data_IF_905591245276
#
_entry.id   IF_905591245276
#
_cell.length_a   1.000
_cell.length_b   1.000
_cell.length_c   1.000
_cell.angle_alpha   90.00
_cell.angle_beta   90.00
_cell.angle_gamma   90.00
#
_symmetry.space_group_name_H-M   'P 1'
#
loop_
_entity.id
_entity.type
_entity.pdbx_description
1 polymer ?
#
# COMPACT_ATOMS: atom_id res chain seq x y z
N UNK A 1 -1.84 -9.39 -18.33
CA UNK A 1 -0.53 -9.44 -19.48
C UNK A 1 0.66 -8.64 -18.59
N UNK A 2 1.11 -9.69 -17.67
CA UNK A 2 2.29 -8.64 -17.14
C UNK A 2 3.91 -9.68 -17.43
N UNK A 3 4.02 -10.47 -18.48
CA UNK A 3 4.82 -11.51 -18.83
C UNK A 3 6.21 -10.38 -19.63
N UNK A 4 7.08 -10.30 -18.73
CA UNK A 4 8.68 -9.83 -19.47
C UNK A 4 8.67 -8.30 -18.11
N UNK A 5 7.68 -7.64 -17.48
CA UNK A 5 7.68 -6.77 -16.63
C UNK A 5 8.41 -7.23 -15.30
N UNK A 6 7.85 -8.25 -14.69
CA UNK A 6 8.12 -8.90 -13.65
C UNK A 6 9.54 -8.86 -13.08
N UNK A 7 9.89 -8.36 -12.07
CA UNK A 7 11.46 -8.59 -11.55
C UNK A 7 11.86 -10.13 -11.21
N UNK A 8 13.26 -10.26 -12.11
CA UNK A 8 13.75 -11.55 -11.09
C UNK A 8 14.19 -11.76 -9.96
N UNK A 9 13.95 -12.92 -9.55
CA UNK A 9 14.36 -13.50 -7.99
C UNK A 9 15.97 -13.24 -7.96
N UNK A 10 16.39 -12.62 -6.72
CA UNK A 10 17.76 -12.30 -6.47
C UNK A 10 18.43 -11.29 -7.25
N UNK A 11 18.16 -10.45 -7.79
CA UNK A 11 18.48 -9.04 -8.48
C UNK A 11 17.89 -8.54 -7.86
N UNK A 12 19.02 -7.62 -7.21
CA UNK A 12 18.88 -5.97 -5.97
C UNK A 12 17.73 -5.05 -6.87
N UNK A 13 18.51 -4.73 -7.77
CA UNK A 13 18.62 -3.87 -9.09
C UNK A 13 17.56 -4.50 -10.60
N UNK A 14 16.64 -4.04 -10.82
CA UNK A 14 15.85 -4.09 -12.07
C UNK A 14 14.96 -2.99 -12.64
N UNK A 15 15.98 -1.45 -13.49
CA UNK A 15 14.75 -0.72 -13.41
C UNK A 15 14.01 -0.98 -14.75
N UNK A 16 12.93 -0.07 -14.74
CA UNK A 16 11.72 -0.35 -15.27
C UNK A 16 11.07 -1.52 -15.69
N UNK A 17 11.24 -2.65 -14.49
CA UNK A 17 10.22 -3.66 -13.98
C UNK A 17 9.38 -3.42 -12.86
N UNK A 18 8.40 -3.75 -13.07
CA UNK A 18 6.97 -3.28 -12.23
C UNK A 18 7.61 -4.05 -10.96
N UNK A 19 7.50 -3.59 -9.21
CA UNK A 19 7.56 -4.37 -8.73
C UNK A 19 6.35 -4.14 -7.76
N UNK A 20 5.75 -5.76 -7.43
CA UNK A 20 4.43 -5.46 -6.65
C UNK A 20 5.16 -5.85 -5.42
N UNK A 21 4.34 -4.34 -4.90
CA UNK A 21 5.08 -3.90 -3.80
C UNK A 21 3.55 -4.90 -2.33
N UNK A 22 2.49 -4.47 -2.59
CA UNK A 22 1.53 -5.11 -2.34
C UNK A 22 -0.20 -5.34 -2.83
N UNK A 23 -0.33 -6.40 -2.14
CA UNK A 23 -1.56 -7.23 -2.41
C UNK A 23 -2.53 -7.06 -1.84
N UNK A 24 -3.82 -6.48 -1.74
CA UNK A 24 -4.89 -5.98 -0.86
C UNK A 24 -6.14 -7.19 -1.44
N UNK A 25 -7.22 -7.96 -0.74
CA UNK A 25 -7.96 -8.38 -0.91
C UNK A 25 -9.34 -7.52 -0.79
N UNK A 26 -10.42 -7.66 -1.84
CA UNK A 26 -10.96 -6.48 -2.22
C UNK A 26 -12.12 -6.21 -0.93
N UNK A 27 -12.40 -7.40 0.59
CA UNK A 27 -12.71 -7.20 1.69
C UNK A 27 -11.99 -6.77 2.74
N UNK A 28 -10.82 -6.27 1.65
CA UNK A 28 -9.63 -5.39 3.25
C UNK A 28 -8.52 -4.35 2.59
N UNK A 29 -9.71 -3.20 1.94
CA UNK A 29 -8.74 -2.53 1.42
C UNK A 29 -7.73 -1.34 2.34
N UNK A 30 -8.81 -1.13 3.01
CA UNK A 30 -8.08 -0.26 4.36
C UNK A 30 -6.59 -0.57 4.88
N UNK A 31 -5.77 0.46 4.90
CA UNK A 31 -4.60 -0.51 5.73
C UNK A 31 -4.42 -0.11 7.02
N UNK A 32 -3.40 -0.84 7.78
CA UNK A 32 -4.09 -0.71 9.65
C UNK A 32 -3.16 0.80 9.87
N UNK A 33 -3.79 1.27 11.26
CA UNK A 33 -3.63 1.70 11.50
C UNK A 33 -1.97 2.32 12.22
N UNK A 34 -1.54 1.38 12.45
CA UNK A 34 0.00 1.63 12.90
C UNK A 34 0.79 1.81 11.84
N UNK A 35 0.62 1.40 10.21
CA UNK A 35 1.28 2.22 8.95
C UNK A 35 0.67 3.26 8.65
N UNK A 36 -0.37 3.56 8.88
CA UNK A 36 -0.82 5.15 8.79
C UNK A 36 -0.01 6.37 8.87
N UNK A 37 0.87 6.57 7.73
CA UNK A 37 1.64 8.23 7.89
C UNK A 37 1.62 8.73 6.46
N UNK A 38 2.13 9.58 6.70
CA UNK A 38 2.16 10.81 5.08
C UNK A 38 3.21 10.15 4.04
N UNK A 39 4.26 9.29 3.91
CA UNK A 39 4.76 7.99 3.23
C UNK A 39 3.42 7.03 2.58
N UNK A 40 2.35 6.45 3.41
CA UNK A 40 1.77 5.38 2.85
C UNK A 40 0.62 6.37 2.38
N UNK A 41 0.65 7.50 2.82
CA UNK A 41 -0.66 8.39 2.28
C UNK A 41 -0.46 9.02 0.81
N UNK A 42 0.64 8.75 0.57
CA UNK A 42 1.30 9.52 -0.76
C UNK A 42 1.44 7.74 -1.37
N UNK A 43 1.46 6.89 -1.08
CA UNK A 43 1.71 5.85 -1.64
C UNK A 43 0.19 5.45 -2.54
N UNK A 44 -1.06 5.74 -1.62
CA UNK A 44 -2.24 5.40 -1.56
C UNK A 44 -2.69 6.54 -2.69
N UNK A 45 -2.22 7.60 -2.73
CA UNK A 45 -2.60 8.75 -3.78
C UNK A 45 -2.23 8.71 -4.96
N UNK A 46 -0.56 7.73 -5.20
CA UNK A 46 -0.04 7.34 -6.57
C UNK A 46 -0.55 5.79 -7.11
N UNK A 47 -1.75 5.07 -5.93
CA UNK A 47 -1.88 4.05 -6.48
C UNK A 47 -2.68 3.88 -7.51
N UNK A 48 -2.54 3.37 -8.95
CA UNK A 48 -3.75 3.53 -10.12
C UNK A 48 -4.11 1.33 -10.13
N UNK A 49 -5.25 1.57 -10.39
CA UNK A 49 -5.59 -0.01 -10.64
C UNK A 49 -5.59 -0.46 -12.04
N UNK A 50 -4.80 -1.59 -12.39
CA UNK A 50 -4.70 -2.20 -13.35
C UNK A 50 -6.10 -2.20 -14.26
N UNK A 51 -7.08 -2.76 -13.73
CA UNK A 51 -8.14 -3.19 -13.94
C UNK A 51 -8.99 -2.39 -12.85
N UNK A 52 -10.19 -2.02 -13.15
CA UNK A 52 -10.98 -1.30 -12.42
C UNK A 52 -12.48 -1.98 -12.64
N UNK A 53 -12.66 -2.95 -12.05
CA UNK A 53 -14.19 -3.13 -11.93
C UNK A 53 -15.32 -2.75 -10.49
N UNK A 54 -16.42 -2.66 -10.69
CA UNK A 54 -17.14 -2.11 -9.49
C UNK A 54 -16.31 -0.76 -9.04
N UNK A 55 -16.53 0.05 -9.59
CA UNK A 55 -15.86 1.55 -8.90
C UNK A 55 -14.37 1.41 -7.68
N UNK A 56 -13.88 -0.16 -7.95
CA UNK A 56 -12.32 -0.41 -7.47
C UNK A 56 -11.88 0.60 -6.38
N UNK A 57 -11.26 1.72 -7.09
CA UNK A 57 -10.63 2.86 -7.36
C UNK A 57 -11.34 3.63 -5.84
N UNK A 58 -12.76 4.22 -6.24
CA UNK A 58 -13.29 4.84 -5.57
C UNK A 58 -13.50 4.33 -4.21
N UNK A 59 -14.06 3.14 -3.78
CA UNK A 59 -13.97 2.14 -2.83
C UNK A 59 -12.43 2.12 -1.96
N UNK A 60 -11.74 2.17 -2.53
CA UNK A 60 -10.30 1.90 -1.64
C UNK A 60 -9.90 3.07 -1.72
N UNK A 61 -10.46 4.18 -1.76
CA UNK A 61 -10.00 5.29 -1.70
C UNK A 61 -10.63 5.96 -0.10
N UNK A 62 -12.24 5.33 -0.61
CA UNK A 62 -12.96 5.49 0.67
C UNK A 62 -12.20 4.88 1.88
N UNK A 63 -12.18 3.77 1.87
CA UNK A 63 -11.68 2.62 2.98
C UNK A 63 -10.52 2.86 3.49
N UNK A 64 -9.65 4.06 2.85
CA UNK A 64 -8.86 5.07 3.19
C UNK A 64 -8.59 6.64 3.39
N UNK A 65 -10.16 6.90 4.03
CA UNK A 65 -10.15 8.78 3.43
C UNK A 65 -9.16 9.39 4.59
N UNK A 66 -8.81 8.60 5.82
CA UNK A 66 -7.55 9.28 6.50
C UNK A 66 -6.49 10.23 5.67
N UNK A 67 -6.53 9.76 4.58
CA UNK A 67 -5.36 9.91 3.66
C UNK A 67 -5.41 11.96 3.33
N UNK A 68 -7.08 12.45 3.30
CA UNK A 68 -7.07 13.78 3.05
C UNK A 68 -6.48 14.32 4.65
N UNK A 69 -6.20 13.96 5.65
CA UNK A 69 -5.37 14.43 7.12
C UNK A 69 -4.20 14.88 6.37
N UNK A 70 -3.42 14.27 5.59
CA UNK A 70 -2.08 14.36 4.73
C UNK A 70 -2.50 15.31 3.66
N UNK A 71 -3.30 15.04 2.97
CA UNK A 71 -3.23 15.67 1.65
C UNK A 71 -5.22 16.39 1.22
N UNK A 72 -5.49 17.58 1.77
CA UNK A 72 -6.61 17.67 1.74
C UNK A 72 -7.03 18.30 0.50
N UNK A 73 -6.43 18.30 -0.41
CA UNK A 73 -6.44 19.33 -1.68
C UNK A 73 -6.68 17.95 -2.70
N UNK A 74 -6.47 16.85 -2.22
CA UNK A 74 -6.80 15.66 -3.28
C UNK A 74 -8.38 15.35 -3.23
N UNK A 75 -8.78 15.38 -4.65
CA UNK A 75 -9.99 14.78 -4.74
C UNK A 75 -10.18 13.58 -5.07
N UNK A 76 -10.62 12.73 -3.58
CA UNK A 76 -11.61 11.39 -3.60
C UNK A 76 -12.66 11.06 -4.31
N UNK A 77 -12.71 10.35 -5.63
CA UNK A 77 -13.57 9.80 -6.13
C UNK A 77 -14.68 9.21 -5.27
N UNK A 78 -15.99 9.93 -5.64
CA UNK A 78 -16.94 9.72 -4.67
C UNK A 78 -17.72 8.05 -4.98
N UNK A 79 -17.78 7.20 -4.00
CA UNK A 79 -18.24 5.81 -4.38
C UNK A 79 -19.76 5.68 -3.29
N UNK A 80 -20.89 4.50 -4.13
CA UNK A 80 -21.44 4.19 -3.64
C UNK A 80 -21.76 2.83 -2.41
N UNK A 81 -21.34 2.89 -1.66
CA UNK A 81 -20.63 1.91 -0.45
C UNK A 81 -22.18 0.48 -1.08
N UNK A 82 -21.06 -0.18 -2.07
CA UNK A 82 -21.65 -1.63 -2.15
C UNK A 82 -21.47 -2.18 -0.83
N UNK A 83 -22.26 -3.22 -0.38
CA UNK A 83 -21.72 -4.25 0.48
C UNK A 83 -20.62 -5.43 -0.16
N UNK A 84 -19.80 -5.53 0.20
CA UNK A 84 -18.98 -7.18 -0.03
C UNK A 84 -20.10 -8.05 0.28
N UNK A 85 -19.89 -9.08 -0.79
CA UNK A 85 -21.66 -10.12 -0.75
C UNK A 85 -20.81 -11.30 0.07
N UNK A 86 -21.94 -11.49 1.58
CA UNK A 86 -21.36 -12.75 2.26
C UNK A 86 -20.90 -13.96 1.73
N UNK A 87 -19.66 -14.16 1.36
CA UNK A 87 -19.33 -15.19 1.61
C UNK A 87 -19.66 -16.51 2.02
N UNK A 88 -19.96 -17.84 1.32
CA UNK A 88 -20.40 -19.12 2.00
C UNK A 88 -19.21 -19.65 2.55
N UNK A 89 -20.08 -20.19 3.83
CA UNK A 89 -18.55 -20.81 4.85
C UNK A 89 -17.54 -21.83 4.57
N UNK A 90 -18.51 -22.49 3.42
CA UNK A 90 -17.69 -23.59 2.94
C UNK A 90 -16.22 -22.61 2.38
N UNK A 91 -16.32 -21.70 1.10
CA UNK A 91 -15.37 -21.19 0.60
C UNK A 91 -14.67 -20.55 1.45
N UNK A 92 -15.06 -19.78 2.80
CA UNK A 92 -13.93 -19.21 3.92
C UNK A 92 -12.78 -20.78 4.73
N UNK A 93 -13.88 -21.57 4.23
CA UNK A 93 -12.99 -23.04 5.37
C UNK A 93 -11.79 -23.07 4.15
N UNK A 94 -12.10 -23.25 2.92
CA UNK A 94 -11.17 -23.62 1.78
C UNK A 94 -9.88 -22.57 1.86
N UNK A 95 -10.38 -21.44 1.47
CA UNK A 95 -9.12 -20.29 1.62
C UNK A 95 -8.61 -20.52 3.09
N UNK A 96 -9.02 -20.86 4.03
CA UNK A 96 -8.15 -20.85 5.31
C UNK A 96 -7.15 -22.09 5.12
N UNK A 97 -7.79 -23.42 4.27
CA UNK A 97 -6.84 -24.22 4.20
C UNK A 97 -5.57 -24.28 2.91
N UNK A 98 -5.95 -23.64 2.27
CA UNK A 98 -5.03 -22.76 1.00
C UNK A 98 -4.27 -21.82 1.42
N UNK A 99 -4.54 -20.98 1.99
CA UNK A 99 -3.64 -20.24 2.92
C UNK A 99 -2.69 -21.02 3.90
N UNK A 100 -3.04 -21.66 4.72
CA UNK A 100 -2.00 -23.25 5.06
C UNK A 100 -1.05 -23.67 4.56
N UNK A 101 -1.92 -24.09 3.01
CA UNK A 101 -0.95 -24.68 1.86
C UNK A 101 0.04 -24.21 1.59
N UNK A 102 -0.38 -22.58 1.01
CA UNK A 102 0.35 -21.58 0.46
C UNK A 102 2.08 -21.60 1.62
N UNK A 103 1.63 -20.66 3.11
CA UNK A 103 2.36 -21.07 3.43
C UNK A 103 3.29 -21.92 4.00
N UNK A 104 2.92 -23.07 3.70
CA UNK A 104 4.11 -24.31 3.82
C UNK A 104 4.63 -24.53 2.41
N UNK A 105 3.81 -24.22 1.60
CA UNK A 105 5.26 -24.12 0.22
C UNK A 105 6.04 -23.13 0.04
N UNK A 106 5.55 -21.90 1.16
CA UNK A 106 6.25 -20.68 0.81
C UNK A 106 7.57 -20.55 2.61
N UNK A 107 7.46 -21.80 3.13
CA UNK A 107 8.07 -21.84 4.07
C UNK A 107 9.69 -21.46 4.04
N UNK A 108 9.99 -22.19 3.11
CA UNK A 108 11.74 -22.65 2.96
C UNK A 108 12.26 -21.39 1.87
N UNK A 109 11.34 -20.25 1.41
CA UNK A 109 11.45 -19.66 0.85
C UNK A 109 10.77 -17.89 1.32
N UNK A 110 10.16 -17.71 2.40
CA UNK A 110 9.86 -16.75 2.91
C UNK A 110 10.72 -15.68 3.70
N UNK A 111 10.74 -15.10 3.03
CA UNK A 111 11.91 -13.75 4.00
C UNK A 111 11.24 -12.52 4.98
N UNK A 112 11.39 -11.21 4.51
CA UNK A 112 10.60 -10.55 5.40
C UNK A 112 9.34 -10.00 4.87
N UNK A 113 9.15 -10.69 3.92
CA UNK A 113 7.45 -10.34 3.69
C UNK A 113 6.09 -10.77 4.60
N UNK A 114 5.20 -9.87 5.00
CA UNK A 114 4.16 -10.31 5.67
C UNK A 114 2.91 -10.88 4.80
N UNK A 115 2.88 -12.31 4.94
CA UNK A 115 1.65 -12.71 3.97
C UNK A 115 0.91 -12.99 5.49
N UNK A 116 -0.34 -12.37 5.06
CA UNK A 116 -1.51 -12.25 5.96
C UNK A 116 -2.50 -12.89 4.84
N UNK A 117 -4.00 -13.32 5.42
CA UNK A 117 -5.19 -13.97 4.42
C UNK A 117 -5.91 -12.87 3.36
N UNK A 118 -5.77 -11.48 4.16
CA UNK A 118 -5.90 -10.57 3.17
C UNK A 118 -5.64 -9.52 2.86
N UNK A 119 -3.93 -9.39 2.75
CA UNK A 119 -2.93 -8.67 2.44
C UNK A 119 -1.61 -9.39 2.53
N UNK A 120 -0.74 -9.13 1.58
CA UNK A 120 0.55 -9.22 1.25
C UNK A 120 1.08 -8.93 1.07
N UNK A 121 2.46 -8.23 1.88
CA UNK A 121 3.10 -7.05 1.43
C UNK A 121 4.83 -7.65 1.27
N UNK A 122 5.23 -7.43 0.51
CA UNK A 122 6.91 -7.86 -0.10
C UNK A 122 7.68 -6.10 0.57
N UNK A 123 7.57 -5.73 1.57
CA UNK A 123 8.69 -4.44 1.98
C UNK A 123 9.93 -5.53 2.24
N UNK A 124 11.01 -5.65 1.93
CA UNK A 124 12.13 -5.84 2.45
C UNK A 124 12.59 -5.55 3.85
N UNK A 125 12.95 -3.80 3.67
CA UNK A 125 13.00 -2.95 4.66
C UNK A 125 11.70 -2.01 4.77
N UNK A 126 11.32 -1.09 5.87
CA UNK A 126 10.88 -0.50 5.81
C UNK A 126 11.77 1.08 5.81
N UNK A 127 10.98 1.77 4.28
CA UNK A 127 11.94 2.69 3.83
C UNK A 127 10.99 3.94 4.60
N UNK A 128 9.77 3.91 5.07
CA UNK A 128 9.11 5.10 5.38
C UNK A 128 9.79 5.76 6.56
N UNK A 129 10.00 4.77 7.51
CA UNK A 129 11.22 6.09 8.42
C UNK A 129 12.43 6.62 7.98
N UNK A 130 12.92 6.07 7.03
CA UNK A 130 14.18 6.96 6.58
C UNK A 130 13.50 8.03 6.12
N UNK A 131 12.51 7.87 4.71
CA UNK A 131 11.96 8.97 4.07
C UNK A 131 11.19 9.89 4.65
N UNK A 132 10.89 9.27 5.91
CA UNK A 132 10.12 10.63 6.89
C UNK A 132 10.98 11.34 7.37
N UNK A 133 12.56 10.72 7.86
CA UNK A 133 13.61 11.71 8.23
C UNK A 133 13.99 12.15 7.40
N UNK A 134 14.52 11.50 6.13
CA UNK A 134 14.99 12.83 4.83
C UNK A 134 13.69 14.09 5.04
N UNK A 135 12.72 13.67 4.68
CA UNK A 135 11.46 15.00 4.09
C UNK A 135 11.66 15.59 5.77
N UNK A 136 11.50 15.33 6.66
CA UNK A 136 11.70 16.15 8.24
C UNK A 136 13.03 17.29 8.05
N UNK A 137 13.86 16.82 7.75
CA UNK A 137 15.18 17.62 7.58
C UNK A 137 14.76 18.81 6.55
N UNK A 138 14.53 18.45 5.54
CA UNK A 138 14.17 18.71 4.18
C UNK A 138 13.22 20.00 4.27
N UNK A 139 11.92 19.87 4.69
CA UNK A 139 11.36 20.51 6.16
C UNK A 139 11.43 21.73 6.45
N UNK A 140 12.17 21.45 7.53
CA UNK A 140 13.15 22.14 8.32
C UNK A 140 14.02 23.55 8.09
N UNK A 141 14.79 22.94 6.89
CA UNK A 141 15.85 23.77 6.34
C UNK A 141 14.71 24.92 4.98
N UNK A 142 13.65 24.14 4.43
CA UNK A 142 12.76 24.97 3.76
C UNK A 142 12.20 26.45 4.90
N UNK A 143 11.97 26.08 6.17
CA UNK A 143 11.04 26.52 6.98
C UNK A 143 12.15 27.45 7.60
N UNK A 144 13.35 27.58 7.75
CA UNK A 144 14.23 28.09 8.40
C UNK A 144 14.92 29.15 7.26
N UNK A 145 14.98 28.73 5.77
CA UNK A 145 15.82 29.93 4.83
C UNK A 145 14.13 30.77 4.44
N UNK A 146 13.84 29.99 5.03
CA UNK A 146 11.95 31.61 4.67
C UNK A 146 11.47 32.26 5.83
N UNK A 147 12.38 31.97 6.88
CA UNK A 147 12.59 32.85 7.93
C UNK A 147 13.23 34.34 7.39
N UNK A 148 12.39 35.59 7.70
CA UNK A 148 13.22 36.31 6.95
C UNK A 148 13.91 37.45 8.34
N UNK A 149 15.72 37.45 7.85
CA UNK A 149 16.62 37.72 8.55
C UNK A 149 15.27 38.67 9.05
N UNK A 150 15.20 39.22 9.91
CA UNK A 150 14.23 40.66 10.69
C UNK A 150 15.60 41.46 10.75
N UNK A 151 15.61 42.82 10.14
CA UNK A 151 16.41 43.55 10.00
C UNK A 151 16.40 44.27 11.16
N UNK A 152 17.32 44.69 11.73
CA UNK A 152 17.83 45.23 13.00
C UNK A 152 17.77 46.97 12.48
#
# INVERSE_FOLDING_TARGET
MLKGLKRSRGKEEDPGKVCLNMFLAETSLSLPKGERNLFTAHEICLARPLWAKDQLQARFFAENSWVKEFFPNYELPQTDRRETGKGNWFWEKLDFLAHKLQLWYMRDRRTRETVERERIMFHPVDLSQKILGDLKIRFYRVTHQAEPQDVK
#
